data_IF_740178769462
#
_entry.id   IF_740178769462
#
_cell.length_a   1.000
_cell.length_b   1.000
_cell.length_c   1.000
_cell.angle_alpha   90.00
_cell.angle_beta   90.00
_cell.angle_gamma   90.00
#
_symmetry.space_group_name_H-M   'P 1'
#
loop_
_entity.id
_entity.type
_entity.pdbx_description
1 polymer ?
#
# COMPACT_ATOMS: atom_id res chain seq x y z
N UNK A 1 7.08 -5.28 9.32
CA UNK A 1 5.86 -6.37 10.39
C UNK A 1 5.13 -5.81 8.85
N UNK A 2 3.72 -6.50 9.27
CA UNK A 2 2.58 -6.13 8.57
C UNK A 2 1.89 -5.08 9.09
N UNK A 3 1.69 -3.47 8.80
CA UNK A 3 0.95 -2.86 9.75
C UNK A 3 -0.40 -2.35 9.06
N UNK A 4 -0.48 -2.74 8.06
CA UNK A 4 -2.13 -2.25 7.38
C UNK A 4 -1.77 -2.81 5.79
N UNK A 5 -3.34 -2.72 5.73
CA UNK A 5 -3.45 -3.54 4.18
C UNK A 5 -4.91 -2.78 3.80
N UNK A 6 -5.07 -2.93 2.57
CA UNK A 6 -6.45 -2.28 1.50
C UNK A 6 -6.47 -3.08 0.22
N UNK A 7 -7.68 -3.06 -0.04
CA UNK A 7 -8.68 -3.58 -1.09
C UNK A 7 -9.17 -2.94 -2.23
N UNK A 8 -8.49 -2.91 -3.19
CA UNK A 8 -9.28 -2.31 -4.46
C UNK A 8 -10.30 -3.94 -4.73
N UNK A 9 -11.63 -3.13 -5.00
CA UNK A 9 -12.22 -4.73 -5.41
C UNK A 9 -13.13 -4.74 -6.74
N UNK A 10 -12.73 -3.52 -7.47
CA UNK A 10 -12.98 -3.36 -9.18
C UNK A 10 -11.75 -3.92 -9.73
N UNK A 11 -10.27 -3.57 -9.39
CA UNK A 11 -9.07 -4.33 -10.29
C UNK A 11 -8.83 -5.86 -9.22
N UNK A 12 -9.48 -6.09 -8.37
CA UNK A 12 -9.22 -7.39 -7.50
C UNK A 12 -7.79 -7.39 -7.33
N UNK A 13 -7.17 -6.30 -6.66
CA UNK A 13 -5.95 -5.99 -6.43
C UNK A 13 -5.89 -6.40 -4.41
N UNK A 14 -4.72 -6.27 -3.80
CA UNK A 14 -4.72 -6.26 -2.56
C UNK A 14 -3.58 -5.08 -2.14
N UNK A 15 -3.30 -4.21 -1.36
CA UNK A 15 -1.91 -3.23 -1.42
C UNK A 15 -2.14 -3.88 0.22
N UNK A 16 -0.33 -3.77 0.89
CA UNK A 16 0.14 -3.93 2.07
C UNK A 16 0.95 -3.11 2.26
N UNK A 17 0.93 -2.41 3.45
CA UNK A 17 2.66 -1.94 4.11
C UNK A 17 3.13 -3.08 5.21
N UNK A 18 4.60 -3.04 4.48
CA UNK A 18 5.64 -3.63 5.38
C UNK A 18 6.34 -2.47 6.02
N UNK A 19 6.38 -2.30 7.07
CA UNK A 19 7.21 -1.36 8.03
C UNK A 19 8.81 -2.05 8.52
N UNK A 20 8.64 -3.79 8.12
CA UNK A 20 10.58 -4.30 8.06
C UNK A 20 11.10 -3.81 7.24
N UNK A 21 10.81 -3.88 5.98
CA UNK A 21 10.83 -3.40 4.35
C UNK A 21 10.87 -1.72 4.05
N UNK A 22 9.96 -1.35 4.73
CA UNK A 22 9.45 -0.01 4.65
C UNK A 22 9.30 0.22 2.98
N UNK A 23 8.33 -0.96 2.58
CA UNK A 23 7.60 -1.14 0.98
C UNK A 23 5.58 -0.81 1.66
N UNK A 24 5.60 -0.79 -0.06
CA UNK A 24 4.27 -1.05 -0.21
C UNK A 24 4.33 -2.12 -1.14
N UNK A 25 3.51 -3.04 -0.82
CA UNK A 25 3.45 -3.94 -2.25
C UNK A 25 2.20 -4.10 -2.70
N UNK A 26 1.50 -4.75 -3.45
CA UNK A 26 0.91 -5.01 -4.50
C UNK A 26 0.52 -6.35 -4.81
N UNK A 27 -0.76 -7.24 -4.61
CA UNK A 27 -0.72 -8.43 -4.84
C UNK A 27 -2.27 -9.36 -5.01
N UNK A 28 -2.38 -9.63 -6.61
CA UNK A 28 -4.13 -10.26 -6.73
C UNK A 28 -4.66 -10.55 -5.93
N UNK A 29 -6.01 -10.63 -5.83
CA UNK A 29 -6.53 -11.68 -5.14
C UNK A 29 -7.06 -12.85 -5.14
N UNK A 30 -7.40 -13.04 -6.63
CA UNK A 30 -7.83 -14.15 -8.20
C UNK A 30 -6.80 -14.73 -8.73
N UNK A 31 -5.69 -14.47 -8.56
CA UNK A 31 -4.61 -14.90 -9.85
C UNK A 31 -3.12 -15.42 -8.95
N UNK A 32 -2.04 -15.59 -9.31
CA UNK A 32 -1.01 -16.32 -9.40
C UNK A 32 -0.38 -15.84 -7.79
N UNK A 33 0.01 -16.05 -6.62
CA UNK A 33 0.50 -15.74 -5.47
C UNK A 33 1.25 -14.98 -5.12
N UNK A 34 2.16 -14.09 -5.97
CA UNK A 34 3.34 -13.59 -6.20
C UNK A 34 2.55 -12.10 -5.79
N UNK A 35 3.64 -11.19 -5.57
CA UNK A 35 3.45 -9.67 -5.03
C UNK A 35 4.51 -8.85 -5.90
N UNK A 36 3.99 -7.49 -5.86
CA UNK A 36 4.92 -6.46 -6.67
C UNK A 36 5.01 -5.09 -5.70
N UNK A 37 6.70 -4.63 -5.59
CA UNK A 37 6.91 -3.88 -4.87
C UNK A 37 6.31 -2.51 -5.92
N UNK A 38 5.46 -1.62 -5.10
CA UNK A 38 4.81 -0.74 -5.67
C UNK A 38 5.41 0.84 -5.13
N UNK A 39 5.94 0.97 -4.04
CA UNK A 39 6.70 2.00 -3.17
C UNK A 39 7.91 1.54 -2.55
N UNK A 40 9.01 1.97 -2.67
CA UNK A 40 10.01 1.61 -1.64
C UNK A 40 10.88 2.19 -1.49
N UNK A 41 10.71 4.11 -1.59
CA UNK A 41 11.73 5.12 -1.10
C UNK A 41 10.98 5.87 -0.41
N UNK A 42 11.51 6.56 -0.12
CA UNK A 42 10.61 7.95 0.72
C UNK A 42 9.66 7.32 2.24
N UNK A 43 9.94 5.86 2.31
CA UNK A 43 9.16 5.68 3.89
C UNK A 43 9.73 5.25 4.82
N UNK A 44 9.15 5.29 5.87
CA UNK A 44 10.16 5.13 7.08
C UNK A 44 9.43 4.48 8.21
N UNK A 45 9.29 3.19 8.34
CA UNK A 45 7.82 2.58 9.53
C UNK A 45 6.23 2.87 8.83
N UNK A 46 6.15 2.83 7.57
CA UNK A 46 4.44 2.74 6.96
C UNK A 46 3.81 2.27 7.71
N UNK A 47 2.78 2.54 8.44
CA UNK A 47 1.58 2.36 9.34
C UNK A 47 0.04 2.14 8.95
N UNK A 48 0.00 2.15 7.49
CA UNK A 48 -1.41 2.28 6.73
C UNK A 48 -1.41 2.28 5.31
N UNK A 49 -2.15 1.63 4.36
CA UNK A 49 -2.53 2.01 3.48
C UNK A 49 -4.25 1.86 2.88
N UNK A 50 -4.97 2.62 2.24
CA UNK A 50 -6.02 2.70 2.06
C UNK A 50 -5.74 3.11 0.15
N UNK A 51 -7.20 2.37 -0.43
CA UNK A 51 -7.37 2.95 -2.03
C UNK A 51 -8.83 3.48 -2.15
N UNK A 52 -8.67 3.94 -3.15
CA UNK A 52 -10.12 5.03 -3.40
C UNK A 52 -10.55 4.10 -4.80
N UNK A 53 -10.59 2.65 -5.23
CA UNK A 53 -10.79 2.06 -6.34
C UNK A 53 -11.84 2.67 -7.71
N UNK A 54 -12.77 3.65 -7.07
CA UNK A 54 -13.41 4.58 -8.12
C UNK A 54 -12.72 5.77 -8.85
N UNK A 55 -11.75 6.27 -8.28
CA UNK A 55 -10.57 7.43 -8.44
C UNK A 55 -9.45 7.26 -8.76
N UNK A 56 -9.12 5.47 -8.63
CA UNK A 56 -7.37 4.99 -8.94
C UNK A 56 -6.19 5.84 -8.38
N UNK A 57 -7.07 6.26 -6.99
CA UNK A 57 -5.51 6.76 -5.69
C UNK A 57 -6.21 5.66 -5.09
N UNK A 58 -4.53 5.53 -4.78
CA UNK A 58 -3.98 5.00 -3.20
C UNK A 58 -3.45 6.40 -2.52
N UNK A 59 -3.81 6.00 -1.06
CA UNK A 59 -3.52 6.91 0.57
C UNK A 59 -2.71 5.78 1.28
N UNK A 60 -1.40 6.33 1.52
CA UNK A 60 -0.46 6.11 2.54
C UNK A 60 -0.20 6.85 3.63
N UNK A 61 -0.59 5.89 4.74
CA UNK A 61 -0.54 6.66 5.97
C UNK A 61 1.35 6.40 6.49
N UNK A 62 1.79 7.27 6.59
CA UNK A 62 3.35 7.13 7.12
C UNK A 62 2.90 8.35 9.17
N UNK A 63 3.55 7.35 9.89
CA UNK A 63 3.36 7.55 11.49
C UNK A 63 4.52 8.69 11.64
N UNK A 64 5.23 9.58 10.58
CA UNK A 64 6.18 10.17 10.87
C UNK A 64 6.38 11.49 9.52
N UNK A 65 5.64 11.49 8.56
CA UNK A 65 5.65 12.83 7.80
C UNK A 65 3.99 13.37 8.08
N UNK A 66 4.66 14.49 8.07
CA UNK A 66 3.41 15.59 8.52
C UNK A 66 2.50 16.59 7.50
N UNK A 67 3.16 15.77 6.52
CA UNK A 67 2.39 16.26 4.79
C UNK A 67 2.67 14.67 4.14
N UNK A 68 1.25 14.75 4.13
CA UNK A 68 0.60 13.46 3.32
C UNK A 68 1.11 13.80 1.58
N UNK A 69 2.12 12.96 1.25
CA UNK A 69 2.65 13.17 -0.22
C UNK A 69 1.09 12.16 -0.65
N UNK A 70 0.44 13.33 -1.59
CA UNK A 70 -0.43 13.09 -2.86
C UNK A 70 0.42 12.56 -3.68
N UNK A 71 0.03 11.67 -4.23
CA UNK A 71 0.22 11.27 -5.73
C UNK A 71 -1.31 10.54 -6.35
#
# INVERSE_FOLDING_TARGET
MVEGLAVDWISNNIYWADSLYDWIMIGSMYTNPGYKIVVRDGLTGPSGVAVHPEKGWSFIRNSFIRHATFI
#
